data_IF_384595034568
#
_entry.id   IF_384595034568
#
_cell.length_a   1.000
_cell.length_b   1.000
_cell.length_c   1.000
_cell.angle_alpha   90.00
_cell.angle_beta   90.00
_cell.angle_gamma   90.00
#
_symmetry.space_group_name_H-M   'P 1'
#
loop_
_entity.id
_entity.type
_entity.pdbx_description
1 polymer ?
#
# COMPACT_ATOMS: atom_id res chain seq x y z
N UNK A 1 24.94 -1.23 -22.56
CA UNK A 1 23.43 -2.06 -21.97
C UNK A 1 23.46 -2.00 -20.37
N UNK A 2 23.09 -0.87 -20.06
CA UNK A 2 22.90 -0.75 -18.37
C UNK A 2 21.93 -1.64 -17.51
N UNK A 3 22.56 -2.71 -17.44
CA UNK A 3 22.08 -3.41 -16.28
C UNK A 3 21.99 -3.13 -14.72
N UNK A 4 21.12 -1.86 -14.48
CA UNK A 4 20.80 -1.96 -13.21
C UNK A 4 19.63 -2.33 -12.73
N UNK A 5 19.92 -3.31 -12.24
CA UNK A 5 18.62 -3.98 -11.28
C UNK A 5 18.22 -3.09 -10.54
N UNK A 6 17.16 -2.63 -10.70
CA UNK A 6 16.34 -1.55 -10.09
C UNK A 6 16.42 -2.61 -8.04
N UNK A 7 16.82 -1.47 -7.14
CA UNK A 7 17.02 -1.52 -5.80
C UNK A 7 15.70 -2.26 -5.20
N UNK A 8 15.50 -2.93 -4.87
CA UNK A 8 14.09 -4.14 -4.78
C UNK A 8 13.65 -3.24 -3.46
N UNK A 9 12.57 -2.28 -4.01
CA UNK A 9 11.61 -1.47 -2.96
C UNK A 9 10.78 -2.09 -2.35
N UNK A 10 11.60 -1.92 -0.90
CA UNK A 10 10.65 -2.89 0.35
C UNK A 10 9.58 -2.93 -0.04
N UNK A 11 8.45 -3.89 0.06
CA UNK A 11 7.10 -4.28 -0.05
C UNK A 11 6.37 -5.04 0.49
N UNK A 12 5.10 -4.80 1.50
CA UNK A 12 4.52 -5.21 1.93
C UNK A 12 3.24 -5.76 1.15
N UNK A 13 2.46 -7.29 1.15
CA UNK A 13 1.83 -7.80 0.52
C UNK A 13 0.58 -8.35 1.13
N UNK A 14 -0.70 -7.84 1.51
CA UNK A 14 -1.97 -7.88 1.84
C UNK A 14 -2.67 -9.04 0.99
N UNK A 15 -2.98 -10.35 1.15
CA UNK A 15 -3.89 -10.97 0.25
C UNK A 15 -5.06 -11.19 0.96
N UNK A 16 -6.47 -10.72 0.67
CA UNK A 16 -7.59 -10.43 1.34
C UNK A 16 -8.76 -11.96 0.79
N UNK A 17 -8.01 -12.52 -0.25
CA UNK A 17 -9.03 -13.87 -0.75
C UNK A 17 -9.28 -14.78 0.29
N UNK A 18 -7.90 -14.90 0.94
CA UNK A 18 -8.55 -15.48 2.12
C UNK A 18 -9.69 -15.64 3.36
N UNK A 19 -9.97 -13.95 3.73
CA UNK A 19 -10.51 -13.57 4.92
C UNK A 19 -11.89 -12.75 3.69
N UNK A 20 -12.16 -13.11 2.80
CA UNK A 20 -13.23 -12.18 2.13
C UNK A 20 -15.06 -12.27 2.63
N UNK A 21 -15.43 -13.44 3.54
CA UNK A 21 -16.21 -13.46 4.33
C UNK A 21 -16.58 -13.21 5.48
N UNK A 22 -15.34 -12.59 6.06
CA UNK A 22 -15.03 -12.21 7.25
C UNK A 22 -14.61 -10.70 7.86
N UNK A 23 -16.25 -9.86 7.86
CA UNK A 23 -15.89 -8.74 7.26
C UNK A 23 -14.81 -8.00 8.29
N UNK A 24 -15.21 -7.62 9.66
CA UNK A 24 -14.32 -7.69 10.88
C UNK A 24 -12.79 -7.60 10.51
N UNK A 25 -12.31 -9.02 10.15
CA UNK A 25 -11.54 -9.44 9.92
C UNK A 25 -10.40 -8.50 8.58
N UNK A 26 -11.04 -7.95 7.77
CA UNK A 26 -10.32 -7.42 6.64
C UNK A 26 -10.04 -6.22 7.25
N UNK A 27 -10.95 -5.26 7.98
CA UNK A 27 -10.53 -3.77 8.39
C UNK A 27 -9.37 -3.79 9.29
N UNK A 28 -9.46 -5.00 10.11
CA UNK A 28 -8.02 -5.15 11.21
C UNK A 28 -7.18 -5.48 10.49
N UNK A 29 -6.96 -6.17 9.39
CA UNK A 29 -5.74 -6.67 8.61
C UNK A 29 -5.27 -5.28 7.82
N UNK A 30 -6.44 -4.85 7.12
CA UNK A 30 -6.02 -3.60 6.37
C UNK A 30 -5.01 -2.65 7.49
N UNK A 31 -5.76 -2.40 8.56
CA UNK A 31 -5.18 -1.11 9.26
C UNK A 31 -3.97 -1.95 9.87
N UNK A 32 -3.70 -3.30 10.33
CA UNK A 32 -2.39 -3.88 10.88
C UNK A 32 -1.09 -3.27 9.45
N UNK A 33 -1.61 -4.17 8.31
CA UNK A 33 -0.45 -3.52 7.36
C UNK A 33 -0.31 -2.58 7.08
N UNK A 34 -1.18 -1.33 7.20
CA UNK A 34 -0.85 -0.14 7.28
C UNK A 34 -0.24 0.62 8.12
N UNK A 35 -0.27 0.28 9.01
CA UNK A 35 0.47 0.77 10.68
C UNK A 35 1.94 0.22 10.47
N UNK A 36 2.09 -1.35 9.94
CA UNK A 36 3.29 -1.63 9.96
C UNK A 36 4.54 -0.75 8.74
N UNK A 37 3.34 -0.79 7.63
CA UNK A 37 4.21 -0.12 6.53
C UNK A 37 4.47 1.23 6.96
N UNK A 38 3.80 1.93 7.99
CA UNK A 38 4.49 3.50 8.52
C UNK A 38 5.56 3.05 9.23
N UNK A 39 5.37 2.24 10.38
CA UNK A 39 6.15 2.15 11.28
C UNK A 39 7.63 1.41 10.65
N UNK A 40 7.38 0.51 9.66
CA UNK A 40 9.00 -0.28 9.40
C UNK A 40 9.20 0.65 8.11
N UNK A 41 8.84 1.98 7.65
CA UNK A 41 9.47 2.96 6.32
C UNK A 41 9.33 2.03 5.49
N UNK A 42 8.20 1.39 5.07
CA UNK A 42 8.00 0.40 3.72
C UNK A 42 7.39 1.07 2.50
N UNK A 43 7.85 1.70 1.56
CA UNK A 43 7.41 2.50 0.65
C UNK A 43 6.30 2.10 0.15
N UNK A 44 5.76 0.68 0.23
CA UNK A 44 4.66 0.47 -1.20
C UNK A 44 3.86 -0.77 -0.28
N UNK A 45 2.69 -0.78 -0.36
CA UNK A 45 2.23 -2.44 0.24
C UNK A 45 1.32 -2.60 -1.27
N UNK A 46 0.88 -3.68 -1.81
CA UNK A 46 0.07 -4.37 -2.54
C UNK A 46 -0.90 -5.12 -1.57
N UNK A 47 -2.14 -4.46 -2.49
CA UNK A 47 -3.29 -5.24 -1.61
C UNK A 47 -3.98 -6.22 -2.35
N UNK A 48 -4.75 -7.07 -2.50
CA UNK A 48 -5.00 -8.22 -3.62
C UNK A 48 -6.77 -8.76 -3.01
N UNK A 49 -7.12 -7.75 -3.26
CA UNK A 49 -9.07 -8.29 -3.30
C UNK A 49 -9.38 -8.77 -4.17
N UNK A 50 -8.83 -9.41 -4.71
CA UNK A 50 -9.03 -10.54 -6.22
C UNK A 50 -10.37 -9.53 -7.27
N UNK A 51 -10.61 -9.78 -7.93
CA UNK A 51 -11.01 -10.54 -9.51
C UNK A 51 -12.94 -10.32 -9.72
N UNK A 52 -13.00 -10.39 -8.61
CA UNK A 52 -14.38 -11.19 -8.18
C UNK A 52 -15.48 -10.03 -9.40
N UNK A 53 -16.81 -9.67 -7.72
CA UNK A 53 -18.29 -8.80 -7.75
C UNK A 53 -17.14 -7.51 -7.85
N UNK A 54 -16.05 -6.88 -7.55
CA UNK A 54 -15.91 -5.78 -7.38
C UNK A 54 -15.99 -5.43 -5.77
N UNK A 55 -17.13 -5.87 -5.07
CA UNK A 55 -17.19 -5.53 -3.84
C UNK A 55 -16.58 -5.21 -2.69
N UNK A 56 -15.39 -6.78 -2.71
CA UNK A 56 -14.11 -6.23 -1.99
C UNK A 56 -13.24 -5.24 -2.14
N UNK A 57 -13.09 -5.25 -3.21
CA UNK A 57 -12.35 -3.79 -3.87
C UNK A 57 -13.49 -2.86 -3.11
N UNK A 58 -14.47 -2.34 -3.40
CA UNK A 58 -15.10 -1.11 -3.22
C UNK A 58 -14.67 -0.80 -1.73
N UNK A 59 -15.03 -2.17 -0.80
CA UNK A 59 -14.96 -2.06 0.82
C UNK A 59 -13.28 -1.36 0.88
N UNK A 60 -12.30 -1.88 0.54
CA UNK A 60 -10.88 -1.45 0.38
C UNK A 60 -10.91 -0.18 0.29
N UNK A 61 -11.34 0.31 -0.42
CA UNK A 61 -10.96 1.81 -1.68
C UNK A 61 -11.95 2.76 -0.21
N UNK A 62 -12.97 2.02 0.31
CA UNK A 62 -14.03 2.90 1.16
C UNK A 62 -13.01 2.93 2.58
N UNK A 63 -12.49 1.60 2.29
CA UNK A 63 -11.29 2.02 4.34
C UNK A 63 -10.69 2.44 4.10
N UNK A 64 -9.61 3.07 3.20
CA UNK A 64 -8.57 3.66 2.31
C UNK A 64 -8.85 5.30 2.28
N UNK A 65 -10.13 5.45 2.12
CA UNK A 65 -10.38 6.78 2.14
C UNK A 65 -11.08 7.41 3.66
N UNK A 66 -10.98 6.82 4.65
CA UNK A 66 -11.51 6.96 5.88
C UNK A 66 -10.27 8.36 6.69
N UNK A 67 -10.23 9.24 6.89
CA UNK A 67 -9.32 10.36 7.08
C UNK A 67 -8.04 10.26 7.77
N UNK A 68 -8.13 9.48 9.10
CA UNK A 68 -6.95 9.04 9.62
C UNK A 68 -6.05 7.99 8.78
N UNK A 69 -6.71 7.15 7.92
CA UNK A 69 -6.13 6.10 7.36
C UNK A 69 -5.41 6.64 5.78
N UNK A 70 -5.88 7.44 5.34
CA UNK A 70 -5.62 8.56 4.11
C UNK A 70 -4.57 9.79 4.41
N UNK A 71 -4.45 9.98 5.60
CA UNK A 71 -3.25 10.74 6.34
C UNK A 71 -1.69 9.71 6.24
N UNK A 72 -1.74 8.53 6.56
CA UNK A 72 -1.19 7.67 6.42
C UNK A 72 -0.36 7.86 5.30
N UNK A 73 -0.80 7.80 3.90
CA UNK A 73 -0.06 7.43 2.51
C UNK A 73 -0.18 8.46 1.72
N UNK A 74 0.57 8.90 0.97
CA UNK A 74 0.35 9.90 -0.40
C UNK A 74 -0.40 9.30 -1.89
N UNK A 75 -0.26 7.83 -2.35
CA UNK A 75 -0.79 7.96 -3.13
C UNK A 75 -1.72 6.54 -3.30
N UNK A 76 -2.82 6.61 -3.92
CA UNK A 76 -3.67 4.88 -4.39
C UNK A 76 -3.18 4.46 -5.66
N UNK A 77 -3.15 3.48 -6.38
CA UNK A 77 -2.51 2.93 -7.69
C UNK A 77 -3.68 2.10 -8.14
N UNK A 78 -4.65 2.13 -8.44
CA UNK A 78 -5.65 1.18 -9.21
C UNK A 78 -4.71 0.18 -10.79
N UNK A 79 -4.34 -0.68 -10.31
CA UNK A 79 -3.42 -1.49 -11.36
C UNK A 79 -4.80 -2.01 -12.69
N UNK A 80 -4.48 -0.60 -13.64
CA UNK A 80 -5.47 -1.34 -15.05
C UNK A 80 -4.72 -2.57 -15.74
N UNK A 81 -3.66 -2.99 -15.68
CA UNK A 81 -3.23 -4.18 -16.14
C UNK A 81 -3.65 -5.29 -15.15
N UNK A 82 -3.94 -5.45 -14.14
CA UNK A 82 -4.20 -6.34 -13.36
C UNK A 82 -5.17 -6.14 -11.94
N UNK A 83 -6.78 -5.64 -12.71
CA UNK A 83 -7.68 -5.67 -11.47
C UNK A 83 -8.22 -5.97 -10.38
N UNK A 84 -7.37 -7.27 -10.05
CA UNK A 84 -7.54 -8.04 -8.97
C UNK A 84 -6.80 -7.25 -7.96
N UNK A 85 -5.63 -6.06 -7.83
CA UNK A 85 -4.85 -6.17 -7.06
C UNK A 85 -4.97 -4.39 -6.82
N UNK A 86 -4.37 -3.69 -5.84
CA UNK A 86 -3.92 -2.08 -6.01
C UNK A 86 -2.91 -1.48 -5.62
N UNK A 87 -2.14 -0.52 -5.14
CA UNK A 87 -1.41 -0.12 -4.28
C UNK A 87 -1.27 0.66 -3.81
N UNK A 88 -0.65 0.95 -2.58
CA UNK A 88 -0.63 2.34 -1.69
C UNK A 88 0.46 2.44 -1.39
N UNK A 89 1.42 4.07 -1.61
CA UNK A 89 2.20 4.34 -1.85
C UNK A 89 2.25 5.56 -0.21
N UNK A 90 3.34 4.98 -0.03
CA UNK A 90 3.95 5.60 1.87
C UNK A 90 5.43 6.83 1.18
N UNK A 91 5.10 8.10 1.92
CA UNK A 91 6.32 8.91 1.72
C UNK A 91 7.07 9.21 3.14
N UNK A 92 8.07 8.28 3.38
CA UNK A 92 8.73 8.31 4.46
C UNK A 92 9.91 9.33 4.27
N UNK A 93 10.05 10.70 5.41
CA UNK A 93 11.28 11.62 5.37
C UNK A 93 12.56 10.63 5.67
N UNK A 94 13.10 9.47 4.42
CA UNK A 94 14.39 9.29 4.37
C UNK A 94 15.04 10.53 4.92
N UNK A 95 15.18 11.06 6.53
CA UNK A 95 16.49 11.52 7.13
C UNK A 95 16.97 12.14 5.69
N UNK A 96 17.51 13.34 5.39
CA UNK A 96 17.86 13.93 4.50
C UNK A 96 19.94 13.78 4.42
N UNK A 97 20.34 13.19 3.68
CA UNK A 97 21.46 13.58 2.89
C UNK A 97 21.90 14.75 3.37
N UNK A 98 21.72 16.05 4.25
CA UNK A 98 22.54 16.95 4.24
C UNK A 98 23.47 17.37 3.66
N UNK A 99 23.78 16.98 2.09
CA UNK A 99 24.64 17.20 1.39
C UNK A 99 24.37 18.23 0.37
N UNK A 100 25.28 19.53 0.22
CA UNK A 100 25.32 20.13 -0.76
C UNK A 100 24.02 21.18 -0.86
N UNK A 101 24.31 22.32 0.29
CA UNK A 101 24.01 23.85 0.29
C UNK A 101 25.63 24.05 -0.74
N UNK A 102 25.15 23.91 -2.14
CA UNK A 102 26.53 25.24 -2.58
C UNK A 102 26.17 26.45 -2.85
N UNK A 103 27.28 27.32 -2.07
CA UNK A 103 27.11 28.55 -2.27
C UNK A 103 26.42 29.03 -3.85
#
# INVERSE_FOLDING_TARGET
MSIWKDGVVAKLVLDLHDIFNKGQKIDAALREVIDEAVDRKIDTVEIIPGKGSGQLKKKVLRFLDQKEIKAKYHRVDKDSKNFGRLFVYFKHDRGQGKGRRKR
#
